data_IF_052721555038
#
_entry.id   IF_052721555038
#
_cell.length_a   1.000
_cell.length_b   1.000
_cell.length_c   1.000
_cell.angle_alpha   90.00
_cell.angle_beta   90.00
_cell.angle_gamma   90.00
#
_symmetry.space_group_name_H-M   'P 1'
#
loop_
_entity.id
_entity.type
_entity.pdbx_description
1 polymer ?
#
# COMPACT_ATOMS: atom_id res chain seq x y z
N UNK A 1 -13.75 25.73 18.69
CA UNK A 1 -13.73 24.04 19.28
C UNK A 1 -13.21 23.34 18.59
N UNK A 2 -11.92 22.74 18.64
CA UNK A 2 -11.51 21.60 18.09
C UNK A 2 -12.24 20.06 17.69
N UNK A 3 -12.70 20.30 16.55
CA UNK A 3 -13.31 18.87 16.00
C UNK A 3 -12.47 18.34 15.41
N UNK A 4 -12.21 16.81 16.25
CA UNK A 4 -11.32 15.56 15.54
C UNK A 4 -11.91 15.37 14.43
N UNK A 5 -11.04 15.34 13.40
CA UNK A 5 -11.73 14.78 11.85
C UNK A 5 -11.46 12.88 11.83
N UNK A 6 -10.31 12.67 12.95
CA UNK A 6 -10.36 10.73 13.07
C UNK A 6 -9.10 10.73 14.23
N UNK A 7 -10.06 9.61 14.66
CA UNK A 7 -9.44 8.74 16.00
C UNK A 7 -8.42 7.35 14.87
N UNK A 8 -7.87 7.37 15.49
CA UNK A 8 -7.10 6.20 15.36
C UNK A 8 -7.28 4.96 16.46
N UNK A 9 -7.69 4.96 17.74
CA UNK A 9 -7.62 4.52 18.44
C UNK A 9 -8.11 3.08 18.56
N UNK A 10 -7.37 2.12 18.48
CA UNK A 10 -7.22 0.73 17.83
C UNK A 10 -8.55 -0.17 18.72
N UNK A 11 -9.64 0.29 18.29
CA UNK A 11 -10.60 -0.68 19.17
C UNK A 11 -10.05 -2.37 19.56
N UNK A 12 -10.86 -3.05 20.55
CA UNK A 12 -10.41 -4.26 20.53
C UNK A 12 -10.89 -5.05 19.70
N UNK A 13 -9.23 -5.29 18.80
CA UNK A 13 -9.70 -6.21 17.13
C UNK A 13 -9.87 -7.93 18.15
N UNK A 14 -11.02 -8.26 17.21
CA UNK A 14 -11.10 -9.67 17.43
C UNK A 14 -9.86 -10.93 17.11
N UNK A 15 -9.32 -11.95 18.35
CA UNK A 15 -8.23 -12.26 17.84
C UNK A 15 -8.33 -13.18 16.36
N UNK A 16 -7.92 -13.26 15.84
CA UNK A 16 -7.93 -13.98 14.64
C UNK A 16 -6.81 -14.93 14.38
N UNK A 17 -6.60 -16.03 13.53
CA UNK A 17 -5.73 -16.80 12.90
C UNK A 17 -4.52 -16.35 12.35
N UNK A 18 -3.51 -16.70 12.69
CA UNK A 18 -1.96 -16.50 11.70
C UNK A 18 -2.67 -16.06 10.11
N UNK A 19 -3.36 -17.44 9.89
CA UNK A 19 -3.00 -17.32 8.29
C UNK A 19 -4.86 -16.44 7.65
N UNK A 20 -5.75 -16.17 8.72
CA UNK A 20 -6.90 -15.28 8.14
C UNK A 20 -5.98 -14.09 8.21
N UNK A 21 -5.06 -13.53 9.74
CA UNK A 21 -4.49 -12.36 9.55
C UNK A 21 -3.77 -11.89 8.41
N UNK A 22 -3.04 -12.65 7.30
CA UNK A 22 -2.43 -12.51 6.26
C UNK A 22 -3.43 -12.69 5.08
N UNK A 23 -4.68 -13.00 5.01
CA UNK A 23 -5.08 -12.62 4.25
C UNK A 23 -6.11 -11.54 3.89
N UNK A 24 -6.06 -11.44 5.34
CA UNK A 24 -6.95 -9.87 5.67
C UNK A 24 -5.91 -9.31 5.08
N UNK A 25 -5.13 -8.84 5.63
CA UNK A 25 -3.85 -7.55 5.24
C UNK A 25 -3.33 -7.85 3.79
N UNK A 26 -3.82 -8.81 3.28
CA UNK A 26 -3.36 -8.82 1.68
C UNK A 26 -4.30 -8.66 0.92
N UNK A 27 -5.75 -8.35 1.16
CA UNK A 27 -6.62 -8.15 0.94
C UNK A 27 -6.67 -6.47 0.96
N UNK A 28 -6.60 -6.13 1.92
CA UNK A 28 -6.67 -4.46 2.63
C UNK A 28 -5.46 -3.40 2.01
N UNK A 29 -4.20 -4.59 1.54
CA UNK A 29 -3.52 -3.71 1.14
C UNK A 29 -3.57 -3.56 -0.63
N UNK A 30 -3.71 -5.13 -1.25
CA UNK A 30 -4.71 -4.71 -2.88
C UNK A 30 -5.77 -3.61 -2.82
N UNK A 31 -6.76 -3.83 -2.13
CA UNK A 31 -7.72 -2.68 -2.37
C UNK A 31 -7.17 -1.14 -1.77
N UNK A 32 -6.21 -1.49 -0.94
CA UNK A 32 -5.80 0.11 -0.56
C UNK A 32 -5.19 0.45 -1.69
N UNK A 33 -4.11 0.15 -2.42
CA UNK A 33 -3.11 0.37 -3.30
C UNK A 33 -4.33 0.18 -4.64
N UNK A 34 -5.08 -0.27 -4.54
CA UNK A 34 -5.92 -0.08 -6.46
C UNK A 34 -7.08 1.04 -6.20
N UNK A 35 -7.14 1.41 -5.14
CA UNK A 35 -8.04 2.69 -4.79
C UNK A 35 -7.06 3.98 -5.18
N UNK A 36 -6.16 4.35 -5.01
CA UNK A 36 -4.73 4.98 -5.80
C UNK A 36 -4.42 4.88 -7.06
N UNK A 37 -4.66 3.95 -7.28
CA UNK A 37 -4.27 4.03 -9.50
C UNK A 37 -5.02 4.91 -9.84
N UNK A 38 -5.77 5.84 -9.33
CA UNK A 38 -6.41 6.65 -9.99
C UNK A 38 -6.05 7.35 -10.82
N UNK A 39 -5.34 7.82 -12.19
CA UNK A 39 -5.00 8.66 -12.77
C UNK A 39 -4.88 9.02 -13.96
N UNK A 40 -5.16 10.28 -14.31
CA UNK A 40 -5.00 10.79 -16.21
C UNK A 40 -3.61 10.79 -16.98
N UNK A 41 -2.89 10.12 -15.80
CA UNK A 41 -1.38 10.32 -16.66
C UNK A 41 -0.59 8.95 -16.26
N UNK A 42 0.04 8.06 -16.64
CA UNK A 42 0.82 6.99 -16.50
C UNK A 42 1.65 7.43 -15.02
N UNK A 43 0.99 6.18 -14.25
CA UNK A 43 1.54 6.05 -12.83
C UNK A 43 2.64 5.51 -12.64
N UNK A 44 3.49 5.93 -11.51
CA UNK A 44 5.19 5.01 -11.46
C UNK A 44 5.40 5.45 -10.14
N UNK A 45 6.54 4.36 -9.06
CA UNK A 45 6.87 4.42 -7.75
C UNK A 45 8.06 4.67 -7.65
N UNK A 46 8.08 5.01 -6.23
CA UNK A 46 9.05 4.92 -5.63
C UNK A 46 9.83 3.45 -5.17
N UNK A 47 10.55 2.77 -5.43
CA UNK A 47 10.90 1.77 -5.06
C UNK A 47 12.58 2.07 -4.09
N UNK A 48 12.48 1.74 -2.79
CA UNK A 48 13.53 1.56 -1.91
C UNK A 48 14.28 0.30 -1.85
N UNK A 49 13.65 -1.28 -2.39
CA UNK A 49 14.06 -2.51 -1.90
C UNK A 49 14.07 -2.50 -0.65
N UNK A 50 13.24 -1.69 -0.14
CA UNK A 50 12.75 -2.64 1.15
C UNK A 50 11.19 -3.25 1.02
N UNK A 51 10.36 -3.86 2.18
CA UNK A 51 9.34 -4.58 2.30
C UNK A 51 8.17 -3.56 1.90
N UNK A 52 7.86 -2.62 2.33
CA UNK A 52 6.93 -1.68 1.89
C UNK A 52 6.81 -1.18 0.32
N UNK A 53 7.89 -0.59 0.35
CA UNK A 53 7.90 -0.16 -1.22
C UNK A 53 8.03 -0.89 -1.98
N UNK A 54 7.76 -2.27 -1.96
CA UNK A 54 8.26 -3.50 -3.24
C UNK A 54 6.79 -4.16 -2.58
N UNK A 55 5.89 -3.81 -1.77
CA UNK A 55 4.81 -4.75 -1.43
C UNK A 55 3.59 -4.02 -2.49
N UNK A 56 4.03 -2.40 -1.81
CA UNK A 56 3.28 -1.63 -2.97
C UNK A 56 3.18 -2.04 -4.32
N UNK A 57 4.50 -1.89 -4.93
CA UNK A 57 4.88 -2.01 -6.51
C UNK A 57 4.15 -3.52 -6.65
N UNK A 58 4.55 -4.67 -6.08
CA UNK A 58 3.75 -5.43 -6.27
C UNK A 58 1.94 -5.68 -6.55
N UNK A 59 1.25 -5.03 -5.67
CA UNK A 59 0.05 -5.35 -5.76
C UNK A 59 -0.56 -4.14 -6.75
N UNK A 60 0.50 -3.26 -7.15
CA UNK A 60 0.51 -2.26 -8.04
C UNK A 60 0.22 -2.65 -9.76
N UNK A 61 1.39 -4.16 -9.65
CA UNK A 61 1.40 -4.52 -10.60
C UNK A 61 0.20 -6.15 -10.83
N UNK A 62 -0.21 -5.97 -9.92
CA UNK A 62 -1.54 -6.95 -9.52
C UNK A 62 -2.62 -6.30 -10.47
N UNK A 63 -3.06 -5.17 -9.85
CA UNK A 63 -3.67 -3.97 -10.14
C UNK A 63 -3.73 -3.49 -11.91
N UNK A 64 -2.89 -3.47 -12.30
CA UNK A 64 -2.58 -2.73 -13.67
C UNK A 64 -2.16 -4.18 -14.99
N UNK A 65 -2.42 -3.39 -16.01
CA UNK A 65 -2.10 -4.13 -16.90
C UNK A 65 -0.86 -3.32 -17.27
N UNK A 66 0.37 -3.86 -17.84
CA UNK A 66 1.88 -3.24 -18.77
C UNK A 66 2.52 -2.68 -17.41
N UNK A 67 3.95 -2.61 -18.11
CA UNK A 67 4.71 -1.97 -17.09
C UNK A 67 4.54 -0.91 -16.10
N UNK A 68 5.08 -1.73 -14.92
CA UNK A 68 5.01 -0.33 -13.75
C UNK A 68 6.86 0.30 -14.04
N UNK A 69 6.64 1.72 -13.80
CA UNK A 69 7.56 2.83 -13.83
C UNK A 69 8.21 2.82 -12.26
N UNK A 70 9.66 2.22 -11.88
CA UNK A 70 9.55 2.43 -10.91
C UNK A 70 11.00 3.30 -10.78
N UNK A 71 11.26 3.94 -9.63
CA UNK A 71 12.16 4.86 -9.32
C UNK A 71 12.83 4.51 -8.00
N UNK A 72 14.34 4.62 -8.20
CA UNK A 72 15.28 4.62 -6.71
C UNK A 72 16.02 6.16 -6.34
N UNK A 73 15.78 6.46 -5.69
CA UNK A 73 16.90 7.63 -4.50
C UNK A 73 17.50 7.19 -3.77
N UNK A 74 18.87 7.70 -4.02
CA UNK A 74 20.61 7.56 -3.18
C UNK A 74 20.87 8.92 -2.98
N UNK A 75 21.68 8.92 -2.01
CA UNK A 75 22.50 10.65 -1.80
C UNK A 75 23.81 9.87 -1.99
N UNK A 76 24.77 11.07 -2.68
CA UNK A 76 26.20 10.56 -3.12
C UNK A 76 26.44 11.10 -1.50
N UNK A 77 27.53 10.22 -0.97
CA UNK A 77 28.25 10.43 0.29
C UNK A 77 29.43 11.80 -0.08
#
# INVERSE_FOLDING_TARGET
MEETYWDLSPGEGEPVGAAEAVERTSALLAESVRIRLVSDVPLGAFLSGGLDSSSVVAFMRQATDGPIRTCSMAFAE
#
